data_IF_687128117678
#
_entry.id   IF_687128117678
#
_cell.length_a   1.000
_cell.length_b   1.000
_cell.length_c   1.000
_cell.angle_alpha   90.00
_cell.angle_beta   90.00
_cell.angle_gamma   90.00
#
_symmetry.space_group_name_H-M   'P 1'
#
loop_
_entity.id
_entity.type
_entity.pdbx_description
1 polymer ?
#
# COMPACT_ATOMS: atom_id res chain seq x y z
N UNK A 1 -0.57 -16.92 26.91
CA UNK A 1 -0.49 -15.69 26.05
C UNK A 1 -1.87 -15.33 25.43
N UNK A 2 -2.57 -14.26 25.70
CA UNK A 2 -3.59 -13.47 24.71
C UNK A 2 -2.68 -13.01 24.00
N UNK A 3 -3.10 -13.22 22.27
CA UNK A 3 -2.34 -12.38 21.31
C UNK A 3 -3.63 -11.15 21.38
N UNK A 4 -2.48 -10.20 21.71
CA UNK A 4 -3.22 -8.53 21.85
C UNK A 4 -3.46 -8.53 20.61
N UNK A 5 -4.88 -8.45 20.04
CA UNK A 5 -5.73 -8.09 19.12
C UNK A 5 -5.26 -6.56 18.51
N UNK A 6 -4.65 -5.39 18.06
CA UNK A 6 -4.51 -4.41 18.07
C UNK A 6 -5.22 -4.32 16.86
N UNK A 7 -7.13 -4.10 17.40
CA UNK A 7 -7.90 -3.39 16.26
C UNK A 7 -7.68 -2.03 15.90
N UNK A 8 -6.49 -2.12 14.55
CA UNK A 8 -6.40 -0.86 14.03
C UNK A 8 -7.68 0.28 12.97
N UNK A 9 -8.28 0.40 14.35
CA UNK A 9 -9.49 1.34 14.02
C UNK A 9 -9.37 3.13 14.16
N UNK A 10 -8.24 3.43 15.00
CA UNK A 10 -8.38 5.00 15.31
C UNK A 10 -7.65 5.61 14.44
N UNK A 11 -7.07 5.37 13.00
CA UNK A 11 -6.70 6.21 12.00
C UNK A 11 -5.10 5.59 11.70
N UNK A 12 -4.47 4.97 13.05
CA UNK A 12 -2.96 4.55 12.84
C UNK A 12 -2.20 4.22 11.51
N UNK A 13 -3.10 3.69 10.62
CA UNK A 13 -2.54 3.68 9.46
C UNK A 13 -2.73 5.03 8.37
N UNK A 14 -3.26 5.78 9.15
CA UNK A 14 -3.01 7.05 8.06
C UNK A 14 -2.26 8.13 8.38
N UNK A 15 -1.39 8.63 7.75
CA UNK A 15 0.00 9.59 7.58
C UNK A 15 -0.91 10.76 8.38
N UNK A 16 0.64 11.02 9.23
CA UNK A 16 -0.14 12.57 10.26
C UNK A 16 -0.37 13.58 9.78
N UNK A 17 -0.81 14.29 10.32
CA UNK A 17 -0.98 16.02 10.02
C UNK A 17 0.41 16.65 10.25
N UNK A 18 0.66 17.64 9.36
CA UNK A 18 1.53 18.66 9.66
C UNK A 18 2.08 18.86 11.38
N UNK A 19 0.52 19.21 12.04
CA UNK A 19 0.47 19.49 13.37
C UNK A 19 0.61 18.79 14.33
N UNK A 20 0.29 17.32 13.53
CA UNK A 20 0.33 16.18 14.46
C UNK A 20 2.02 15.40 15.32
N UNK A 21 2.30 15.83 13.58
CA UNK A 21 4.22 15.52 13.11
C UNK A 21 5.29 16.49 13.92
N UNK A 22 4.54 17.53 14.17
CA UNK A 22 5.22 18.58 14.91
C UNK A 22 4.80 18.27 16.49
N UNK A 23 3.77 18.21 16.71
CA UNK A 23 3.63 17.70 18.12
C UNK A 23 4.28 16.15 18.78
N UNK A 24 4.35 15.62 17.69
CA UNK A 24 4.96 14.11 17.95
C UNK A 24 6.73 13.83 18.11
N UNK A 25 7.00 15.60 17.18
CA UNK A 25 8.46 15.18 16.96
C UNK A 25 8.75 14.02 15.59
N UNK A 26 7.81 14.12 14.71
CA UNK A 26 8.29 13.43 14.14
C UNK A 26 8.85 13.85 12.31
N UNK A 27 9.40 13.30 11.49
CA UNK A 27 10.16 13.58 10.08
C UNK A 27 8.85 13.98 9.52
N UNK A 28 9.43 15.46 8.85
CA UNK A 28 8.50 15.99 8.08
C UNK A 28 8.14 15.36 6.83
N UNK A 29 8.46 14.62 6.45
CA UNK A 29 8.16 13.42 5.18
C UNK A 29 6.92 12.56 6.01
N UNK A 30 5.91 12.29 5.35
CA UNK A 30 4.75 11.62 5.95
C UNK A 30 4.95 10.63 5.73
N UNK A 31 5.16 10.14 4.84
CA UNK A 31 5.19 8.28 4.85
C UNK A 31 6.62 7.69 5.53
N UNK A 32 7.76 8.61 6.15
CA UNK A 32 8.75 8.52 7.21
C UNK A 32 7.88 7.93 8.41
N UNK A 33 6.88 9.57 8.22
CA UNK A 33 6.34 9.48 9.69
C UNK A 33 5.50 8.21 10.13
N UNK A 34 4.50 7.94 9.22
CA UNK A 34 3.71 7.33 8.94
C UNK A 34 4.06 5.77 9.65
N UNK A 35 5.30 5.53 8.84
CA UNK A 35 5.82 4.25 8.86
C UNK A 35 6.73 4.37 9.95
N UNK A 36 6.81 5.29 10.61
CA UNK A 36 7.84 5.01 12.46
C UNK A 36 6.80 4.93 13.18
N UNK A 37 5.61 5.93 13.07
CA UNK A 37 4.47 5.31 14.34
C UNK A 37 4.40 3.61 13.82
N UNK A 38 4.04 3.42 12.71
CA UNK A 38 3.61 1.56 12.87
C UNK A 38 4.64 1.13 13.07
N UNK A 39 6.04 1.12 12.91
CA UNK A 39 7.23 0.86 13.93
C UNK A 39 7.08 0.76 15.52
N UNK A 40 6.64 1.65 15.96
CA UNK A 40 6.47 2.49 16.60
C UNK A 40 5.42 1.15 17.89
N UNK A 41 4.82 0.82 17.04
CA UNK A 41 3.32 -0.53 17.80
C UNK A 41 4.12 -1.49 18.30
N UNK A 42 5.46 -1.83 17.75
CA UNK A 42 5.63 -3.37 18.17
C UNK A 42 6.46 -3.24 19.34
N UNK A 43 6.39 -1.64 20.15
CA UNK A 43 7.50 -1.50 20.95
C UNK A 43 9.20 -2.10 21.09
N UNK A 44 9.48 -1.97 22.52
CA UNK A 44 10.61 -2.14 21.81
C UNK A 44 11.34 -3.25 22.90
N UNK A 45 10.60 -4.21 23.13
CA UNK A 45 11.25 -5.76 23.33
C UNK A 45 10.88 -6.78 22.55
N UNK A 46 12.07 -7.45 21.97
CA UNK A 46 12.10 -8.73 20.95
C UNK A 46 11.35 -9.73 21.14
N UNK A 47 11.60 -9.79 22.30
CA UNK A 47 11.06 -11.17 23.08
C UNK A 47 9.31 -10.95 22.84
N UNK A 48 8.58 -9.77 23.71
CA UNK A 48 7.48 -9.54 23.40
C UNK A 48 6.77 -9.20 21.49
N UNK A 49 7.54 -9.44 20.62
CA UNK A 49 7.67 -9.13 19.43
C UNK A 49 7.44 -10.54 19.02
N UNK A 50 6.93 -11.37 19.26
CA UNK A 50 7.22 -13.22 19.02
C UNK A 50 5.90 -13.31 18.25
N UNK A 51 5.16 -13.01 17.14
CA UNK A 51 4.82 -13.59 16.03
C UNK A 51 3.78 -12.26 15.85
N UNK A 52 3.94 -10.94 16.16
CA UNK A 52 4.08 -9.73 15.52
C UNK A 52 4.50 -9.18 14.11
N UNK A 53 3.47 -9.37 12.98
CA UNK A 53 3.76 -9.42 11.62
C UNK A 53 3.88 -7.39 11.46
N UNK A 54 4.78 -6.87 10.92
CA UNK A 54 4.84 -5.35 10.90
C UNK A 54 3.93 -5.40 9.48
N UNK A 55 3.38 -4.33 9.43
CA UNK A 55 2.03 -4.13 8.70
C UNK A 55 2.48 -3.23 7.64
N UNK A 56 3.05 -3.65 6.42
CA UNK A 56 3.35 -2.72 4.96
C UNK A 56 1.78 -2.03 4.43
N UNK A 57 1.45 -1.00 4.67
CA UNK A 57 0.03 -0.40 4.40
C UNK A 57 0.15 -0.16 2.36
N UNK A 58 -0.67 -0.53 2.10
CA UNK A 58 -1.03 -0.37 1.09
C UNK A 58 -1.43 0.90 0.26
N UNK A 59 -2.31 1.47 1.57
CA UNK A 59 -2.36 3.02 1.35
C UNK A 59 -2.11 3.72 2.65
N UNK A 60 -1.29 4.56 2.86
CA UNK A 60 -1.04 5.39 4.14
C UNK A 60 -2.59 6.35 4.46
N UNK A 61 -3.46 6.60 3.46
CA UNK A 61 -4.37 7.10 3.71
C UNK A 61 -3.84 8.83 3.26
N UNK A 62 -3.12 9.48 2.47
CA UNK A 62 -2.50 10.68 2.35
C UNK A 62 -3.71 11.35 1.13
N UNK A 63 -3.82 11.28 0.10
CA UNK A 63 -5.20 11.37 -0.16
C UNK A 63 -5.67 10.14 -0.86
N UNK A 64 -6.97 10.98 -1.94
CA UNK A 64 -8.07 9.99 -2.61
C UNK A 64 -7.91 9.16 -3.43
N UNK A 65 -6.35 8.85 -4.07
CA UNK A 65 -6.30 8.15 -4.76
C UNK A 65 -5.00 7.10 -4.26
N UNK A 66 -4.69 7.05 -3.13
CA UNK A 66 -3.73 6.40 -2.60
C UNK A 66 -4.72 4.79 -1.32
N UNK A 67 -4.82 3.83 -2.63
CA UNK A 67 -5.57 2.88 -2.70
C UNK A 67 -4.61 1.80 -2.93
N UNK A 68 -5.62 0.69 -2.35
CA UNK A 68 -4.89 -0.62 -1.96
C UNK A 68 -5.05 -1.34 -4.21
N UNK A 69 -5.65 -1.01 -5.18
CA UNK A 69 -5.68 -0.97 -6.48
C UNK A 69 -4.92 -0.54 -7.18
N UNK A 70 -4.69 0.74 -7.08
CA UNK A 70 -3.49 1.21 -7.94
C UNK A 70 -1.75 0.65 -7.18
N UNK A 71 -1.88 0.28 -5.76
CA UNK A 71 -0.41 -0.10 -5.20
C UNK A 71 -0.71 -1.57 -5.46
N UNK A 72 -1.85 -2.29 -5.72
CA UNK A 72 -1.72 -3.48 -6.13
C UNK A 72 -0.76 -3.91 -7.65
N UNK A 73 -1.83 -2.32 -8.80
CA UNK A 73 -1.00 -2.91 -9.81
C UNK A 73 0.28 -2.08 -10.12
N UNK A 74 0.78 -1.15 -9.15
CA UNK A 74 2.57 -0.86 -9.08
C UNK A 74 3.01 -1.91 -8.93
N UNK A 75 2.80 -3.10 -8.41
CA UNK A 75 3.45 -4.46 -7.60
C UNK A 75 3.80 -5.13 -8.85
N UNK A 76 3.00 -5.18 -10.01
CA UNK A 76 2.99 -5.98 -11.47
C UNK A 76 3.71 -5.62 -11.82
N UNK A 77 5.07 -6.73 -12.40
CA UNK A 77 5.96 -6.04 -13.25
C UNK A 77 5.80 -6.09 -15.18
N UNK A 78 4.84 -6.77 -15.56
CA UNK A 78 4.14 -6.83 -16.58
C UNK A 78 3.46 -6.10 -17.16
N UNK A 79 2.39 -5.90 -15.96
CA UNK A 79 0.97 -5.15 -16.30
C UNK A 79 1.12 -3.68 -15.73
N UNK A 80 0.40 -2.65 -16.38
CA UNK A 80 0.30 -1.34 -16.37
C UNK A 80 -1.37 -1.11 -16.16
N UNK A 81 -1.45 -0.07 -15.70
CA UNK A 81 -2.88 0.49 -15.43
C UNK A 81 -2.55 1.77 -15.60
N UNK A 82 -3.80 2.57 -16.69
CA UNK A 82 -4.52 3.75 -16.69
C UNK A 82 -5.82 4.24 -15.86
N UNK A 83 -5.83 5.42 -15.16
CA UNK A 83 -6.93 6.14 -14.74
C UNK A 83 -7.93 6.29 -15.84
N UNK A 84 -9.10 6.01 -15.94
CA UNK A 84 -10.19 6.43 -16.52
C UNK A 84 -11.72 7.04 -15.95
N UNK A 85 -12.20 7.68 -16.93
CA UNK A 85 -13.68 7.69 -16.33
C UNK A 85 -15.00 6.75 -15.63
N UNK A 86 -14.20 5.63 -15.83
CA UNK A 86 -14.93 4.43 -15.70
C UNK A 86 -14.32 3.50 -14.53
N UNK A 87 -12.74 3.73 -14.33
CA UNK A 87 -11.69 2.98 -13.35
C UNK A 87 -10.44 2.79 -14.01
N UNK A 88 -10.24 1.67 -13.23
CA UNK A 88 -8.68 2.05 -13.67
C UNK A 88 -8.37 0.29 -14.89
N UNK A 89 -7.78 0.98 -16.12
CA UNK A 89 -8.21 0.59 -16.62
C UNK A 89 -6.64 -0.37 -17.60
N UNK A 90 -5.95 -1.84 -17.75
CA UNK A 90 -5.21 -2.17 -17.86
C UNK A 90 -4.92 -1.39 -19.42
N UNK A 91 -3.56 -1.17 -19.69
CA UNK A 91 -3.35 -0.35 -20.75
C UNK A 91 -1.68 -0.14 -21.15
N UNK A 92 -1.10 1.03 -21.68
CA UNK A 92 0.43 1.10 -21.58
C UNK A 92 1.23 1.85 -20.22
N UNK A 93 0.11 2.34 -19.29
CA UNK A 93 0.79 3.10 -18.08
C UNK A 93 1.02 4.35 -18.29
N UNK A 94 0.82 5.19 -19.32
CA UNK A 94 1.21 6.31 -19.77
C UNK A 94 0.36 7.86 -18.87
N UNK A 95 -0.35 7.65 -18.28
CA UNK A 95 -1.86 8.34 -17.65
C UNK A 95 -0.66 9.20 -16.57
N UNK A 96 -0.87 10.35 -16.04
CA UNK A 96 -0.52 10.55 -14.62
C UNK A 96 -0.76 9.97 -13.44
N UNK A 97 -2.12 9.43 -13.41
CA UNK A 97 -2.38 8.66 -12.11
C UNK A 97 -1.89 7.49 -12.45
N UNK A 98 -1.11 6.84 -13.00
CA UNK A 98 -0.16 5.66 -13.24
C UNK A 98 1.28 6.14 -12.66
N UNK A 99 1.89 7.15 -12.86
CA UNK A 99 3.14 7.49 -12.61
C UNK A 99 3.21 7.92 -11.19
N UNK A 100 1.49 8.93 -11.02
CA UNK A 100 1.72 8.75 -9.47
C UNK A 100 1.46 7.72 -8.39
N UNK A 101 0.74 6.81 -8.83
CA UNK A 101 1.07 5.34 -7.82
C UNK A 101 2.47 4.70 -8.18
N UNK A 102 2.83 4.90 -9.15
CA UNK A 102 4.83 4.40 -8.83
C UNK A 102 5.84 4.89 -8.23
N UNK A 103 5.07 6.47 -8.47
CA UNK A 103 6.02 7.49 -7.74
C UNK A 103 5.45 6.99 -6.56
N UNK A 104 4.47 7.32 -5.39
CA UNK A 104 3.89 7.16 -4.58
C UNK A 104 4.61 5.66 -3.67
N UNK A 105 4.32 4.45 -4.55
CA UNK A 105 5.14 3.05 -4.42
C UNK A 105 6.62 3.00 -3.83
N UNK A 106 7.52 3.59 -4.80
CA UNK A 106 8.95 4.23 -4.20
C UNK A 106 9.17 4.65 -3.29
N UNK A 107 8.05 6.05 -3.06
CA UNK A 107 8.90 6.34 -1.85
C UNK A 107 7.77 6.17 -0.79
N UNK A 108 6.91 4.92 -0.60
CA UNK A 108 6.47 4.50 0.21
C UNK A 108 7.80 3.57 0.67
N UNK A 109 8.27 2.80 0.29
CA UNK A 109 9.42 1.72 -0.03
C UNK A 109 11.19 2.41 0.52
N UNK A 110 10.95 3.47 -0.28
CA UNK A 110 12.09 4.07 0.77
C UNK A 110 12.29 4.75 1.94
N UNK A 111 10.99 5.63 2.52
CA UNK A 111 10.28 5.72 3.60
C UNK A 111 10.47 4.12 4.58
N UNK A 112 10.51 3.18 4.04
CA UNK A 112 10.01 1.76 4.75
C UNK A 112 11.51 1.52 5.01
N UNK A 113 12.53 1.87 4.25
CA UNK A 113 14.42 1.35 4.57
C UNK A 113 14.57 1.83 5.54
N UNK A 114 13.87 3.35 5.43
CA UNK A 114 14.43 4.24 6.84
C UNK A 114 13.90 3.72 8.24
N UNK A 115 12.46 3.65 8.32
CA UNK A 115 11.78 3.33 9.60
C UNK A 115 11.97 2.21 9.80
N UNK A 116 12.05 1.04 9.23
CA UNK A 116 12.62 -0.37 9.72
C UNK A 116 13.96 -0.83 9.71
N UNK A 117 14.74 0.07 9.49
CA UNK A 117 15.86 -0.20 9.46
C UNK A 117 16.74 -0.98 10.72
N UNK A 118 17.19 -2.49 11.06
CA UNK A 118 17.59 -3.23 11.98
C UNK A 118 16.27 -3.99 12.43
N UNK A 119 14.87 -3.89 11.57
CA UNK A 119 14.06 -4.95 11.62
C UNK A 119 14.29 -6.39 10.96
N UNK A 120 14.33 -7.25 11.89
CA UNK A 120 14.28 -8.79 11.32
C UNK A 120 13.40 -9.70 11.25
N UNK A 121 12.34 -9.21 11.94
CA UNK A 121 11.05 -9.72 11.88
C UNK A 121 10.24 -9.87 10.35
N UNK A 122 9.43 -10.47 10.15
CA UNK A 122 8.42 -10.72 9.22
C UNK A 122 7.53 -9.51 8.53
N UNK A 123 7.74 -8.74 7.49
CA UNK A 123 6.85 -8.15 6.85
C UNK A 123 5.59 -8.60 6.72
N UNK A 124 4.21 -8.23 6.70
CA UNK A 124 3.19 -8.91 5.71
C UNK A 124 2.84 -7.43 4.84
N UNK A 125 2.28 -7.21 3.73
CA UNK A 125 1.48 -6.57 2.71
C UNK A 125 0.57 -7.00 2.76
N UNK A 126 -0.78 -6.04 2.53
CA UNK A 126 -1.94 -6.64 1.54
C UNK A 126 -1.87 -6.08 0.12
N UNK A 127 -2.82 -7.46 -0.87
CA UNK A 127 -2.76 -6.99 -2.07
C UNK A 127 -3.95 -6.93 -2.67
N UNK A 128 -4.06 -7.28 -3.72
CA UNK A 128 -5.36 -7.74 -4.10
C UNK A 128 -5.20 -9.22 -5.12
N UNK A 129 -6.19 -9.57 -5.21
CA UNK A 129 -6.15 -11.30 -5.64
C UNK A 129 -6.13 -11.13 -6.85
N UNK A 130 -5.76 -12.03 -7.46
CA UNK A 130 -5.93 -12.62 -9.02
C UNK A 130 -7.60 -11.55 -9.60
N UNK A 131 -8.38 -12.24 -8.40
CA UNK A 131 -9.77 -12.39 -9.54
C UNK A 131 -10.67 -11.45 -8.88
N UNK A 132 -10.00 -10.95 -8.07
CA UNK A 132 -10.68 -9.19 -7.40
C UNK A 132 -9.68 -8.07 -8.22
N UNK A 133 -8.86 -8.09 -8.61
CA UNK A 133 -7.92 -7.31 -9.35
C UNK A 133 -8.54 -7.50 -11.08
N UNK A 134 -9.07 -8.66 -11.26
CA UNK A 134 -9.87 -8.80 -12.53
C UNK A 134 -10.96 -8.14 -12.71
N UNK A 135 -11.63 -8.19 -11.15
CA UNK A 135 -13.01 -7.58 -11.08
C UNK A 135 -13.31 -5.97 -10.96
N UNK A 136 -12.05 -5.52 -10.61
CA UNK A 136 -12.08 -4.16 -10.33
C UNK A 136 -11.27 -3.52 -11.45
N UNK A 137 -10.43 -4.30 -12.34
CA UNK A 137 -9.77 -3.54 -13.76
C UNK A 137 -10.78 -3.61 -14.89
N UNK A 138 -10.29 -2.67 -15.63
CA UNK A 138 -11.10 -2.83 -16.94
C UNK A 138 -9.99 -3.06 -18.46
N UNK A 139 -10.55 -3.72 -19.28
CA UNK A 139 -9.62 -3.46 -20.45
C UNK A 139 -9.61 -2.39 -21.83
N UNK A 140 -9.04 -2.00 -22.48
CA UNK A 140 -8.88 -1.37 -23.79
C UNK A 140 -10.18 -1.34 -24.05
N UNK A 141 -11.01 -1.98 -23.91
CA UNK A 141 -12.56 -2.08 -24.85
C UNK A 141 -13.25 -1.49 -23.74
N UNK A 142 -13.33 -1.27 -22.70
CA UNK A 142 -13.84 -0.57 -21.60
C UNK A 142 -15.00 -2.23 -21.35
N UNK A 143 -15.13 -2.96 -21.02
CA UNK A 143 -15.08 -4.09 -20.42
C UNK A 143 -14.33 -4.63 -19.37
N UNK A 144 -14.94 -5.23 -18.74
CA UNK A 144 -14.29 -5.63 -17.11
C UNK A 144 -13.46 -7.11 -17.12
N UNK A 145 -12.17 -6.63 -17.12
CA UNK A 145 -10.77 -7.45 -17.30
C UNK A 145 -11.82 -8.94 -17.01
N UNK A 146 -12.05 -9.01 -15.76
CA UNK A 146 -13.19 -10.39 -15.52
C UNK A 146 -13.98 -11.09 -16.81
N UNK A 147 -14.72 -10.42 -17.89
CA UNK A 147 -15.26 -10.66 -19.16
C UNK A 147 -14.34 -11.56 -19.79
N UNK A 148 -12.96 -11.25 -19.50
CA UNK A 148 -12.13 -12.00 -20.54
C UNK A 148 -11.30 -13.30 -19.93
N UNK A 149 -11.24 -14.46 -20.33
CA UNK A 149 -10.75 -15.37 -19.59
C UNK A 149 -9.32 -15.65 -19.89
N UNK A 150 -8.58 -15.08 -21.23
CA UNK A 150 -7.40 -14.93 -20.95
C UNK A 150 -7.00 -13.30 -20.69
N UNK A 151 -7.52 -12.49 -20.32
CA UNK A 151 -7.12 -11.72 -19.76
C UNK A 151 -6.74 -11.59 -17.98
N UNK A 152 -8.04 -12.79 -17.70
CA UNK A 152 -7.73 -13.25 -16.11
C UNK A 152 -6.53 -13.94 -15.96
N UNK A 153 -6.29 -15.18 -16.87
CA UNK A 153 -5.37 -16.38 -17.05
C UNK A 153 -4.24 -15.37 -16.79
N UNK A 154 -4.06 -14.78 -17.57
CA UNK A 154 -2.87 -13.39 -17.66
C UNK A 154 -2.44 -12.82 -16.26
N UNK A 155 -3.53 -12.47 -15.68
CA UNK A 155 -3.19 -11.86 -14.30
C UNK A 155 -2.13 -12.88 -13.19
N UNK A 156 -1.50 -12.19 -12.58
CA UNK A 156 -0.82 -13.05 -11.27
C UNK A 156 -2.02 -13.46 -10.65
#
# INVERSE_FOLDING_TARGET
>A
MSPLLTLTGDGTFRAPTAEEAQRLDLPDDPHLAALLRLRALLGDDLEEQIATRLYLPSALGLDETDHLLPATLALLAETTGDLVSYGWRLGAGTGLAWQHARELRARVMDAARIAWLGYEGTVMASTLGPATLAGATFLQSGERTLADPGAVRDLP
#
